data_IF_383401475116
#
_entry.id   IF_383401475116
#
_cell.length_a   1.000
_cell.length_b   1.000
_cell.length_c   1.000
_cell.angle_alpha   90.00
_cell.angle_beta   90.00
_cell.angle_gamma   90.00
#
_symmetry.space_group_name_H-M   'P 1'
#
loop_
_entity.id
_entity.type
_entity.pdbx_description
1 polymer ?
#
# COMPACT_ATOMS: atom_id res chain seq x y z
N UNK A 1 -40.39 48.06 -30.11
CA UNK A 1 -41.18 48.30 -31.55
C UNK A 1 -42.14 47.41 -31.75
N UNK A 2 -43.02 47.14 -31.00
CA UNK A 2 -44.09 47.65 -32.34
C UNK A 2 -44.61 46.67 -33.25
N UNK A 3 -45.72 46.15 -33.47
CA UNK A 3 -46.54 45.35 -34.17
C UNK A 3 -47.64 44.34 -33.78
N UNK A 4 -48.83 44.85 -33.38
CA UNK A 4 -50.08 44.42 -33.02
C UNK A 4 -50.81 44.76 -34.39
N UNK A 5 -51.82 44.05 -35.02
CA UNK A 5 -52.75 43.32 -35.00
C UNK A 5 -53.86 43.64 -36.03
N UNK A 6 -54.34 42.08 -36.88
CA UNK A 6 -55.44 42.29 -37.39
C UNK A 6 -56.50 41.60 -37.34
N UNK A 7 -57.42 42.38 -37.06
CA UNK A 7 -58.99 41.84 -36.77
C UNK A 7 -59.46 41.20 -38.15
N UNK A 8 -60.16 40.42 -37.88
CA UNK A 8 -61.43 39.89 -39.24
C UNK A 8 -63.01 39.98 -38.20
N UNK A 9 -63.65 40.34 -38.66
CA UNK A 9 -65.24 40.91 -38.06
C UNK A 9 -65.81 39.17 -37.99
N UNK A 10 -66.99 39.39 -36.96
CA UNK A 10 -68.29 38.72 -37.13
C UNK A 10 -69.17 38.60 -38.27
N UNK A 11 -69.36 37.17 -38.96
CA UNK A 11 -70.74 37.19 -39.87
C UNK A 11 -71.94 37.19 -38.97
N UNK A 12 -72.83 37.81 -39.51
CA UNK A 12 -74.26 37.66 -39.18
C UNK A 12 -74.85 36.58 -39.70
N UNK A 13 -76.14 36.57 -38.61
CA UNK A 13 -77.37 35.21 -39.17
C UNK A 13 -77.95 35.11 -40.35
N UNK A 14 -78.27 34.03 -40.93
CA UNK A 14 -78.96 33.61 -41.70
C UNK A 14 -80.77 33.64 -41.20
N UNK A 15 -81.41 33.99 -42.04
CA UNK A 15 -83.25 34.26 -41.58
C UNK A 15 -83.86 32.81 -41.05
N UNK A 16 -84.57 33.12 -40.35
CA UNK A 16 -85.62 32.32 -39.63
C UNK A 16 -86.69 32.13 -40.70
N UNK A 17 -87.15 30.88 -40.78
CA UNK A 17 -88.11 30.36 -41.29
C UNK A 17 -89.41 30.15 -40.45
N UNK A 18 -90.17 30.45 -40.60
CA UNK A 18 -91.55 30.35 -39.99
C UNK A 18 -92.46 29.25 -40.35
N UNK A 19 -92.11 28.36 -39.43
CA UNK A 19 -92.64 27.08 -39.90
C UNK A 19 -93.80 26.59 -38.93
N UNK A 20 -94.71 26.78 -39.44
CA UNK A 20 -96.03 26.93 -38.83
C UNK A 20 -96.21 25.44 -38.05
N UNK A 21 -97.17 25.64 -36.50
CA UNK A 21 -97.09 24.29 -35.29
C UNK A 21 -97.79 23.22 -36.33
N UNK A 22 -97.05 22.00 -36.16
CA UNK A 22 -97.50 21.28 -36.51
C UNK A 22 -98.99 20.61 -35.75
N UNK A 23 -100.01 20.33 -36.45
CA UNK A 23 -101.57 19.40 -36.26
C UNK A 23 -101.36 18.38 -35.40
N UNK A 24 -102.53 18.55 -34.17
CA UNK A 24 -102.21 17.31 -33.34
C UNK A 24 -102.36 16.20 -34.49
N UNK A 25 -102.02 14.83 -34.17
CA UNK A 25 -101.50 13.54 -34.69
C UNK A 25 -102.54 12.94 -33.79
N UNK A 26 -103.58 12.16 -34.99
CA UNK A 26 -104.55 11.45 -34.26
C UNK A 26 -103.83 10.60 -33.30
N UNK A 27 -104.91 9.86 -32.43
CA UNK A 27 -104.61 8.83 -31.13
C UNK A 27 -103.74 7.51 -31.54
N UNK A 28 -103.73 7.34 -32.76
CA UNK A 28 -103.19 6.14 -33.27
C UNK A 28 -102.22 5.93 -34.20
N UNK A 29 -101.32 7.18 -34.36
CA UNK A 29 -99.82 7.21 -34.42
C UNK A 29 -99.17 7.71 -33.31
N UNK A 30 -99.51 8.21 -32.26
CA UNK A 30 -98.76 8.02 -30.82
C UNK A 30 -98.94 6.87 -30.34
N UNK A 31 -98.95 5.59 -30.99
CA UNK A 31 -99.01 4.44 -30.45
C UNK A 31 -97.90 3.41 -31.27
N UNK A 32 -97.29 4.42 -32.35
CA UNK A 32 -96.03 3.60 -32.62
C UNK A 32 -94.90 3.57 -32.01
N UNK A 33 -94.14 2.58 -32.13
CA UNK A 33 -92.96 2.79 -31.74
C UNK A 33 -91.74 3.25 -32.56
N UNK A 34 -91.13 4.25 -31.38
CA UNK A 34 -90.37 4.86 -32.26
C UNK A 34 -88.99 3.99 -33.10
N UNK A 35 -89.02 4.00 -34.34
CA UNK A 35 -88.06 3.02 -35.33
C UNK A 35 -86.05 3.25 -34.45
N UNK A 36 -86.13 2.23 -33.69
CA UNK A 36 -84.69 2.03 -33.36
C UNK A 36 -83.80 2.42 -34.23
N UNK A 37 -82.88 3.24 -33.93
CA UNK A 37 -81.51 3.60 -34.94
C UNK A 37 -81.21 2.11 -35.06
N UNK A 38 -81.09 1.91 -36.33
CA UNK A 38 -80.03 0.65 -36.68
C UNK A 38 -78.76 0.24 -36.03
N UNK A 39 -78.38 -0.56 -36.00
CA UNK A 39 -77.22 -1.44 -34.83
C UNK A 39 -75.75 -0.58 -35.88
N UNK A 40 -75.02 0.19 -35.70
CA UNK A 40 -73.55 0.69 -36.17
C UNK A 40 -73.48 -0.49 -37.04
N UNK A 41 -73.02 -0.53 -37.94
CA UNK A 41 -72.27 -1.70 -38.92
C UNK A 41 -70.94 -1.81 -38.50
N UNK A 42 -70.71 -2.52 -37.58
CA UNK A 42 -69.34 -2.76 -37.35
C UNK A 42 -68.44 -3.34 -38.56
N UNK A 43 -67.36 -1.97 -39.17
CA UNK A 43 -66.48 -2.32 -40.17
C UNK A 43 -65.77 -3.95 -40.52
N UNK A 44 -66.34 -4.62 -41.72
CA UNK A 44 -65.92 -5.63 -41.84
C UNK A 44 -64.47 -6.17 -42.32
N UNK A 45 -63.92 -4.84 -42.47
CA UNK A 45 -62.29 -4.91 -42.76
C UNK A 45 -61.72 -5.45 -41.66
N UNK A 46 -62.45 -5.19 -39.77
CA UNK A 46 -61.63 -5.58 -39.25
C UNK A 46 -62.05 -7.46 -38.89
N UNK A 47 -62.36 -7.68 -39.70
CA UNK A 47 -62.63 -9.45 -39.88
C UNK A 47 -61.58 -10.01 -41.32
N UNK A 48 -61.04 -9.46 -41.81
CA UNK A 48 -60.07 -10.44 -42.50
C UNK A 48 -58.67 -10.78 -41.63
N UNK A 49 -58.60 -11.85 -42.13
CA UNK A 49 -57.90 -12.41 -41.33
C UNK A 49 -55.90 -12.44 -41.86
N UNK A 50 -55.80 -11.47 -42.35
CA UNK A 50 -54.64 -10.92 -42.56
C UNK A 50 -54.67 -9.90 -41.65
N UNK A 51 -55.78 -9.07 -41.75
CA UNK A 51 -55.21 -7.32 -40.59
C UNK A 51 -55.18 -8.02 -39.28
N UNK A 52 -55.90 -8.91 -38.87
CA UNK A 52 -56.03 -9.79 -37.77
C UNK A 52 -54.75 -10.02 -37.04
N UNK A 53 -53.79 -11.11 -37.69
CA UNK A 53 -52.73 -11.69 -38.09
C UNK A 53 -51.72 -10.75 -37.88
N UNK A 54 -51.84 -9.50 -38.49
CA UNK A 54 -50.80 -8.91 -38.68
C UNK A 54 -51.34 -7.49 -37.67
N UNK A 55 -52.09 -7.16 -36.76
CA UNK A 55 -52.36 -6.31 -35.76
C UNK A 55 -51.51 -7.64 -34.57
N UNK A 56 -51.97 -8.31 -34.38
CA UNK A 56 -51.46 -9.30 -33.50
C UNK A 56 -50.01 -9.57 -33.84
N UNK A 57 -49.30 -10.01 -35.04
CA UNK A 57 -47.77 -9.77 -35.30
C UNK A 57 -47.25 -8.37 -34.04
N UNK A 58 -47.44 -7.26 -35.02
CA UNK A 58 -47.21 -6.03 -34.40
C UNK A 58 -47.62 -5.62 -32.94
N UNK A 59 -48.43 -5.98 -32.59
CA UNK A 59 -48.88 -5.63 -31.31
C UNK A 59 -47.35 -6.58 -30.46
N UNK A 60 -47.22 -7.79 -30.50
CA UNK A 60 -46.61 -8.78 -30.03
C UNK A 60 -45.00 -8.25 -30.11
N UNK A 61 -44.31 -7.61 -31.50
CA UNK A 61 -43.32 -6.85 -31.61
C UNK A 61 -43.46 -5.73 -30.75
N UNK A 62 -44.39 -5.46 -30.42
CA UNK A 62 -44.34 -3.99 -29.16
C UNK A 62 -44.15 -4.27 -28.06
N UNK A 63 -44.45 -5.67 -27.43
CA UNK A 63 -44.75 -6.12 -26.30
C UNK A 63 -43.35 -6.64 -26.04
N UNK A 64 -42.53 -7.16 -27.30
CA UNK A 64 -41.38 -7.53 -26.83
C UNK A 64 -40.39 -6.18 -26.84
N UNK A 65 -40.81 -5.60 -27.51
CA UNK A 65 -40.26 -4.24 -27.68
C UNK A 65 -40.11 -3.24 -26.31
N UNK A 66 -40.92 -3.21 -25.79
CA UNK A 66 -41.84 -2.98 -24.31
C UNK A 66 -40.45 -3.52 -23.01
N UNK A 67 -41.05 -5.15 -23.54
CA UNK A 67 -40.35 -5.61 -22.78
C UNK A 67 -38.64 -5.53 -22.34
N UNK A 68 -38.23 -5.52 -23.76
CA UNK A 68 -36.55 -5.40 -24.21
C UNK A 68 -36.22 -4.02 -23.28
N UNK A 69 -37.03 -2.85 -23.59
CA UNK A 69 -36.44 -1.64 -23.26
C UNK A 69 -36.87 -1.56 -21.54
N UNK A 70 -37.98 -2.29 -21.04
CA UNK A 70 -38.05 -2.40 -19.43
C UNK A 70 -36.93 -2.99 -18.88
N UNK A 71 -36.47 -4.24 -19.11
CA UNK A 71 -35.19 -4.53 -18.79
C UNK A 71 -34.08 -3.98 -18.80
N UNK A 72 -33.79 -3.52 -20.49
CA UNK A 72 -32.54 -2.62 -19.94
C UNK A 72 -32.64 -1.47 -19.33
N UNK A 73 -34.06 -0.71 -19.42
CA UNK A 73 -33.89 0.29 -17.89
C UNK A 73 -33.50 -0.21 -16.92
N UNK A 74 -34.26 -1.35 -16.15
CA UNK A 74 -34.11 -1.49 -14.84
C UNK A 74 -32.78 -2.61 -14.51
N UNK A 75 -31.77 -3.19 -15.78
CA UNK A 75 -30.80 -3.34 -15.15
C UNK A 75 -29.61 -2.25 -15.34
N UNK A 76 -29.84 -1.42 -16.46
CA UNK A 76 -29.07 -0.08 -15.85
C UNK A 76 -29.68 0.58 -15.04
N UNK A 77 -30.37 0.74 -14.41
CA UNK A 77 -30.50 1.22 -12.74
C UNK A 77 -30.13 0.31 -11.98
N UNK A 78 -30.28 -0.86 -12.01
CA UNK A 78 -29.19 -1.98 -10.90
C UNK A 78 -27.76 -2.50 -11.29
N UNK A 79 -27.85 -1.58 -12.28
CA UNK A 79 -26.01 -1.65 -12.67
C UNK A 79 -25.56 -0.32 -11.91
N UNK A 80 -26.01 0.59 -11.85
CA UNK A 80 -25.41 1.83 -10.75
C UNK A 80 -26.04 2.14 -9.99
N UNK A 81 -27.00 1.40 -8.73
CA UNK A 81 -27.36 1.38 -7.61
C UNK A 81 -26.52 0.83 -7.01
N UNK A 82 -26.46 1.48 -5.42
CA UNK A 82 -25.16 1.32 -5.06
C UNK A 82 -25.72 -0.12 -4.15
N UNK A 83 -24.30 -0.16 -3.60
CA UNK A 83 -24.06 -1.71 -3.68
C UNK A 83 -24.15 -2.06 -2.38
N UNK A 84 -24.27 -3.42 -1.48
CA UNK A 84 -24.46 -4.35 -0.47
C UNK A 84 -23.29 -3.73 1.24
N UNK A 85 -22.41 -3.20 -0.04
CA UNK A 85 -21.46 -2.95 0.62
C UNK A 85 -21.24 -1.72 1.70
N UNK A 86 -21.44 -2.17 3.83
CA UNK A 86 -21.52 -0.60 4.29
C UNK A 86 -20.51 -0.30 5.08
N UNK A 87 -19.35 -1.26 4.64
CA UNK A 87 -18.02 -0.44 4.59
C UNK A 87 -16.63 -0.63 3.63
N UNK A 88 -16.03 -0.03 3.89
CA UNK A 88 -14.83 -0.29 2.66
C UNK A 88 -14.42 -1.52 2.92
N UNK A 89 -13.71 -2.04 1.69
CA UNK A 89 -13.34 -3.73 1.90
C UNK A 89 -12.31 -3.65 1.27
N UNK A 90 -11.54 -4.57 1.47
CA UNK A 90 -10.23 -5.21 0.46
C UNK A 90 -10.79 -6.19 -0.05
N UNK A 91 -10.28 -7.06 -1.32
CA UNK A 91 -11.05 -8.11 -1.97
C UNK A 91 -9.80 -8.39 -2.74
N UNK A 92 -9.25 -9.47 -2.67
CA UNK A 92 -8.25 -9.88 -3.45
C UNK A 92 -8.81 -11.01 -4.52
N UNK A 93 -8.47 -10.51 -6.24
CA UNK A 93 -9.12 -11.17 -6.97
C UNK A 93 -7.60 -11.74 -7.56
N UNK A 94 -7.81 -13.48 -7.62
CA UNK A 94 -7.18 -14.57 -8.05
C UNK A 94 -6.58 -14.50 -9.15
N UNK A 95 -5.20 -14.57 -10.16
CA UNK A 95 -5.16 -14.32 -11.56
C UNK A 95 -5.26 -16.10 -12.10
N UNK A 96 -6.29 -15.54 -13.14
CA UNK A 96 -6.30 -17.18 -13.77
C UNK A 96 -8.14 -17.30 -13.58
N UNK A 97 -8.39 -16.59 -12.78
CA UNK A 97 -10.01 -16.87 -12.39
C UNK A 97 -10.64 -16.22 -13.69
N UNK A 98 -12.49 -16.75 -14.39
CA UNK A 98 -12.84 -15.87 -15.34
C UNK A 98 -13.96 -15.55 -14.44
N UNK A 99 -14.49 -14.42 -15.65
CA UNK A 99 -15.36 -13.41 -14.86
C UNK A 99 -16.44 -13.58 -14.15
N UNK A 100 -17.25 -15.12 -14.75
CA UNK A 100 -18.09 -15.56 -13.49
C UNK A 100 -17.47 -15.67 -12.19
N UNK A 101 -16.44 -16.47 -12.03
CA UNK A 101 -16.04 -17.14 -10.69
C UNK A 101 -15.61 -15.58 -10.13
N UNK A 102 -15.54 -14.46 -10.85
CA UNK A 102 -14.72 -13.54 -10.04
C UNK A 102 -16.07 -12.47 -9.14
N UNK A 103 -17.63 -12.77 -10.31
CA UNK A 103 -18.57 -12.42 -9.89
C UNK A 103 -19.15 -13.12 -8.68
N UNK A 104 -18.66 -14.33 -8.63
CA UNK A 104 -19.12 -15.09 -7.33
C UNK A 104 -18.29 -14.88 -6.20
N UNK A 105 -17.14 -14.86 -6.17
CA UNK A 105 -16.30 -13.98 -5.02
C UNK A 105 -17.10 -12.89 -4.80
N UNK A 106 -17.31 -11.87 -5.63
CA UNK A 106 -17.35 -10.53 -5.04
C UNK A 106 -18.78 -10.47 -4.34
N UNK A 107 -19.65 -11.57 -4.75
CA UNK A 107 -20.87 -11.98 -3.89
C UNK A 107 -20.75 -12.26 -3.05
N UNK A 108 -19.79 -13.88 -2.84
CA UNK A 108 -19.30 -14.20 -1.05
C UNK A 108 -18.96 -13.08 -0.70
N UNK A 109 -18.35 -12.42 -1.00
CA UNK A 109 -17.37 -11.22 -0.23
C UNK A 109 -18.15 -9.93 0.50
N UNK A 110 -19.58 -9.57 -0.13
CA UNK A 110 -20.52 -8.84 -0.44
C UNK A 110 -20.54 -7.73 -0.71
N UNK A 111 -19.27 -7.76 -1.45
CA UNK A 111 -19.00 -6.67 -2.33
C UNK A 111 -20.30 -6.12 -3.67
N UNK A 112 -20.82 -6.74 -3.97
CA UNK A 112 -22.41 -6.99 -4.78
C UNK A 112 -23.46 -8.16 -4.20
N UNK A 113 -24.59 -7.39 -4.48
CA UNK A 113 -25.71 -8.77 -4.58
C UNK A 113 -26.58 -9.44 -5.65
N UNK A 114 -25.55 -9.06 -7.27
CA UNK A 114 -26.44 -9.47 -8.47
C UNK A 114 -25.12 -10.35 -9.44
N UNK A 115 -24.96 -11.06 -9.65
CA UNK A 115 -24.39 -11.93 -9.92
C UNK A 115 -24.22 -11.33 -11.51
N UNK A 116 -25.37 -11.50 -11.94
CA UNK A 116 -26.02 -11.90 -13.21
C UNK A 116 -26.00 -9.96 -13.82
N UNK A 117 -25.71 -9.18 -13.09
CA UNK A 117 -25.68 -7.50 -13.58
C UNK A 117 -24.31 -7.24 -13.99
N UNK A 118 -23.48 -7.87 -13.14
CA UNK A 118 -21.90 -7.92 -13.21
C UNK A 118 -21.53 -8.51 -14.45
N UNK A 119 -22.22 -9.98 -14.49
CA UNK A 119 -21.17 -10.65 -15.53
C UNK A 119 -21.76 -9.63 -16.97
N UNK A 120 -23.51 -9.68 -17.03
CA UNK A 120 -23.86 -8.46 -17.90
C UNK A 120 -23.15 -7.17 -18.43
N UNK A 121 -22.94 -6.39 -17.05
CA UNK A 121 -21.72 -5.16 -17.54
C UNK A 121 -20.52 -5.35 -17.99
N UNK A 122 -19.97 -6.55 -17.76
CA UNK A 122 -19.05 -6.98 -18.44
C UNK A 122 -18.95 -7.31 -19.96
N UNK A 123 -19.95 -7.90 -20.26
CA UNK A 123 -19.91 -8.05 -21.30
C UNK A 123 -20.69 -6.68 -22.60
N UNK A 124 -21.43 -6.20 -21.97
CA UNK A 124 -22.09 -5.04 -22.76
C UNK A 124 -20.88 -4.22 -22.61
N UNK A 125 -20.10 -3.64 -21.93
CA UNK A 125 -18.79 -2.95 -21.75
C UNK A 125 -17.57 -3.55 -22.62
N UNK A 126 -17.53 -4.57 -23.07
CA UNK A 126 -16.77 -6.02 -23.81
C UNK A 126 -15.50 -5.64 -23.02
N UNK A 127 -15.63 -5.74 -21.88
CA UNK A 127 -14.66 -6.09 -20.82
C UNK A 127 -14.19 -7.34 -20.18
N UNK A 128 -14.32 -8.32 -20.95
CA UNK A 128 -13.59 -9.29 -20.10
C UNK A 128 -12.64 -9.90 -20.19
N UNK A 129 -11.86 -9.55 -21.10
CA UNK A 129 -10.15 -8.91 -21.44
C UNK A 129 -9.27 -8.17 -20.44
N UNK A 130 -9.99 -6.94 -19.85
CA UNK A 130 -9.58 -5.65 -18.95
C UNK A 130 -9.82 -5.97 -17.94
N UNK A 131 -10.21 -7.11 -17.28
CA UNK A 131 -10.68 -7.33 -15.84
C UNK A 131 -8.93 -7.56 -15.27
N UNK A 132 -8.73 -7.29 -14.08
CA UNK A 132 -6.87 -6.86 -14.17
C UNK A 132 -7.48 -7.84 -12.46
N UNK A 133 -6.48 -8.41 -12.73
CA UNK A 133 -6.12 -9.84 -10.74
C UNK A 133 -5.47 -8.47 -10.37
N UNK A 134 -5.72 -9.21 -8.86
CA UNK A 134 -4.98 -7.99 -7.74
C UNK A 134 -5.81 -8.09 -6.43
N UNK A 135 -5.23 -7.30 -5.46
CA UNK A 135 -6.19 -6.83 -4.56
C UNK A 135 -6.59 -5.67 -4.57
N UNK A 136 -8.18 -5.52 -4.54
CA UNK A 136 -8.88 -4.26 -4.62
C UNK A 136 -9.20 -3.51 -3.41
N UNK A 137 -9.41 -2.31 -2.91
CA UNK A 137 -10.09 -1.62 -1.99
C UNK A 137 -11.76 -1.09 -2.96
N UNK A 138 -12.51 -1.60 -2.17
CA UNK A 138 -14.03 -1.24 -3.12
C UNK A 138 -14.57 -0.24 -1.81
N UNK A 139 -14.75 1.00 -2.09
CA UNK A 139 -15.78 1.58 -0.85
C UNK A 139 -16.87 1.00 -0.69
N UNK A 140 -17.78 1.45 0.73
CA UNK A 140 -18.68 1.56 0.79
C UNK A 140 -19.87 2.13 0.11
N UNK A 141 -21.30 1.47 -0.41
CA UNK A 141 -22.07 1.51 -1.26
C UNK A 141 -21.52 1.46 -2.87
N UNK A 142 -20.60 0.97 -3.12
CA UNK A 142 -19.88 1.29 -4.21
C UNK A 142 -21.29 -0.07 -5.44
N UNK A 143 -21.64 0.93 -6.64
CA UNK A 143 -22.31 0.26 -7.31
C UNK A 143 -21.55 -0.75 -8.23
N UNK A 144 -22.11 -1.99 -8.95
CA UNK A 144 -21.81 -2.94 -9.82
C UNK A 144 -20.97 -1.98 -11.07
N UNK A 145 -21.02 -1.09 -11.31
CA UNK A 145 -20.42 -0.18 -12.48
C UNK A 145 -19.30 0.54 -12.34
N UNK A 146 -19.36 0.88 -11.02
CA UNK A 146 -17.78 1.24 -10.27
C UNK A 146 -16.85 0.24 -9.62
N UNK A 147 -17.48 -1.21 -9.30
CA UNK A 147 -16.57 -2.46 -9.10
C UNK A 147 -16.06 -2.87 -10.27
N UNK A 148 -16.48 -2.71 -11.49
CA UNK A 148 -16.04 -3.27 -12.81
C UNK A 148 -15.48 -2.18 -13.37
N UNK A 149 -15.87 -0.90 -13.15
CA UNK A 149 -14.59 0.38 -13.26
C UNK A 149 -13.34 0.36 -12.81
N UNK A 150 -13.02 -0.15 -11.01
CA UNK A 150 -12.17 -0.29 -10.32
C UNK A 150 -11.34 -1.65 -11.26
N UNK A 151 -11.87 -2.81 -11.22
CA UNK A 151 -10.85 -3.75 -11.98
C UNK A 151 -10.33 -3.61 -13.30
N UNK A 152 -11.11 -2.77 -14.44
CA UNK A 152 -10.82 -2.57 -15.51
C UNK A 152 -9.59 -1.49 -15.05
N UNK A 153 -9.32 -0.58 -14.78
CA UNK A 153 -8.37 0.88 -14.19
C UNK A 153 -7.32 -0.05 -13.63
N UNK A 154 -7.36 -1.47 -12.83
CA UNK A 154 -6.48 -1.85 -12.22
C UNK A 154 -5.66 -1.07 -10.99
N UNK A 155 -6.06 -0.51 -10.25
CA UNK A 155 -5.71 0.35 -9.22
C UNK A 155 -5.44 -0.13 -8.20
N UNK A 156 -4.64 -1.20 -7.94
CA UNK A 156 -4.69 -2.30 -7.16
C UNK A 156 -4.31 -1.94 -5.82
N UNK A 157 -4.50 -2.45 -4.29
CA UNK A 157 -3.51 -1.71 -3.40
C UNK A 157 -2.20 -1.97 -3.44
N UNK A 158 -1.88 -0.79 -3.05
CA UNK A 158 0.37 -1.14 -2.88
C UNK A 158 0.46 -1.05 -1.23
N UNK A 159 1.40 -2.18 -0.97
CA UNK A 159 1.79 -2.75 0.02
C UNK A 159 3.01 -1.55 0.04
N UNK A 160 3.55 -1.84 1.25
CA UNK A 160 5.04 -1.12 1.08
C UNK A 160 5.93 -1.54 1.89
N UNK A 161 7.17 -1.93 1.73
CA UNK A 161 7.76 -2.22 3.00
C UNK A 161 9.25 -1.39 2.81
N UNK A 162 9.32 -0.67 4.27
CA UNK A 162 10.83 0.41 4.85
C UNK A 162 11.69 -0.66 5.17
N UNK A 163 13.18 -0.01 4.15
CA UNK A 163 13.97 -1.15 4.87
C UNK A 163 15.49 0.39 5.15
N UNK A 164 15.23 0.11 6.15
CA UNK A 164 16.25 1.46 7.16
C UNK A 164 17.78 1.39 6.48
N UNK A 165 18.23 2.21 6.69
CA UNK A 165 19.45 2.18 6.35
C UNK A 165 20.76 1.72 7.48
N UNK A 166 21.62 1.58 6.87
CA UNK A 166 22.59 0.47 7.77
C UNK A 166 22.67 -0.82 8.79
N UNK A 167 21.16 -1.29 8.00
CA UNK A 167 21.25 -2.83 8.04
C UNK A 167 21.94 -3.93 6.85
N UNK A 168 22.84 -4.84 7.54
CA UNK A 168 23.01 -5.35 7.10
C UNK A 168 22.32 -6.62 6.28
N UNK A 169 22.91 -7.02 5.43
CA UNK A 169 21.94 -8.27 4.07
C UNK A 169 21.13 -9.16 4.61
N UNK A 170 21.73 -9.87 5.84
CA UNK A 170 21.26 -10.86 6.45
C UNK A 170 19.54 -10.12 7.01
N UNK A 171 19.88 -8.98 7.93
CA UNK A 171 18.87 -8.35 8.52
C UNK A 171 17.90 -7.59 7.75
N UNK A 172 18.32 -7.41 6.50
CA UNK A 172 17.06 -7.07 5.88
C UNK A 172 15.98 -8.17 4.76
N UNK A 173 16.89 -9.31 4.70
CA UNK A 173 16.61 -10.61 4.34
C UNK A 173 15.61 -11.23 5.25
N UNK A 174 15.69 -11.06 7.04
CA UNK A 174 14.66 -11.45 8.09
C UNK A 174 13.56 -10.45 7.97
N UNK A 175 13.89 -9.06 7.55
CA UNK A 175 12.62 -8.45 7.32
C UNK A 175 11.70 -8.39 6.32
N UNK A 176 12.18 -9.01 5.36
CA UNK A 176 11.47 -8.98 3.80
C UNK A 176 10.84 -10.97 4.35
N UNK A 177 11.32 -11.59 4.82
CA UNK A 177 10.83 -12.97 5.46
C UNK A 177 9.37 -12.74 6.19
N UNK A 178 9.54 -11.94 7.06
CA UNK A 178 8.77 -11.18 8.23
C UNK A 178 7.27 -10.60 7.82
N UNK A 179 7.50 -10.41 6.41
CA UNK A 179 6.52 -9.84 5.43
C UNK A 179 5.33 -10.88 5.05
N UNK A 180 4.12 -10.90 5.78
CA UNK A 180 3.56 -11.73 5.09
C UNK A 180 3.01 -11.63 3.48
N UNK A 181 2.47 -10.43 2.91
CA UNK A 181 2.36 -10.19 1.77
C UNK A 181 2.55 -10.71 0.59
N UNK A 182 4.43 -10.72 0.96
CA UNK A 182 5.67 -11.07 -0.25
C UNK A 182 5.07 -12.58 -0.01
N UNK A 183 5.63 -13.40 -0.96
CA UNK A 183 5.70 -14.44 -1.10
C UNK A 183 6.94 -15.30 -1.92
N UNK A 184 6.97 -16.13 -1.94
CA UNK A 184 7.98 -17.31 -1.59
C UNK A 184 9.13 -16.88 -1.25
N UNK A 185 10.30 -18.12 -1.24
CA UNK A 185 11.45 -18.18 -0.97
C UNK A 185 12.28 -16.71 -0.63
N UNK A 186 13.60 -16.84 -0.06
CA UNK A 186 14.33 -16.11 -0.56
C UNK A 186 15.68 -17.32 -0.94
N UNK A 187 16.23 -17.79 -1.85
CA UNK A 187 17.10 -18.45 -2.17
C UNK A 187 18.35 -18.17 -1.56
N UNK A 188 19.07 -16.57 -1.69
CA UNK A 188 20.29 -16.84 -1.59
C UNK A 188 20.74 -15.29 -0.49
N UNK A 189 21.31 -14.97 0.83
CA UNK A 189 21.46 -13.82 0.79
C UNK A 189 22.34 -13.03 0.14
N UNK A 190 21.89 -11.80 0.08
CA UNK A 190 22.61 -10.81 -1.44
C UNK A 190 23.89 -10.30 -0.38
N UNK A 191 24.78 -10.11 -1.66
CA UNK A 191 25.97 -9.85 -0.93
C UNK A 191 25.94 -8.41 -0.64
N UNK A 192 26.59 -8.19 0.53
CA UNK A 192 26.74 -7.20 2.03
C UNK A 192 26.77 -5.99 0.90
N UNK A 193 26.10 -4.48 1.30
CA UNK A 193 26.14 -3.29 0.64
C UNK A 193 25.70 -3.68 -1.25
N UNK A 194 24.62 -4.77 -1.34
CA UNK A 194 24.41 -4.25 -2.46
C UNK A 194 22.87 -4.13 -2.83
N UNK A 195 21.92 -3.76 -1.25
CA UNK A 195 20.47 -3.60 -1.55
C UNK A 195 20.54 -1.89 -0.99
N UNK A 196 19.98 -1.06 -1.80
CA UNK A 196 19.76 0.11 -1.75
C UNK A 196 18.46 0.11 -0.41
N UNK A 197 18.83 0.57 0.72
CA UNK A 197 17.57 0.59 1.86
C UNK A 197 17.12 1.86 1.87
N UNK A 198 15.44 1.79 1.21
CA UNK A 198 14.78 2.63 0.82
C UNK A 198 12.91 1.73 1.14
N UNK A 199 11.98 2.52 0.44
CA UNK A 199 10.61 1.92 0.77
C UNK A 199 10.29 2.12 -0.53
N UNK A 200 10.21 0.13 -0.52
CA UNK A 200 9.86 -0.35 -1.96
C UNK A 200 7.95 -0.63 -2.03
N UNK A 201 7.27 -0.24 -2.75
CA UNK A 201 6.17 -0.32 -2.69
C UNK A 201 5.90 -1.73 -3.63
N UNK A 202 4.91 -2.33 -3.43
CA UNK A 202 4.78 -3.80 -4.20
C UNK A 202 2.70 -4.10 -4.08
N UNK A 203 2.51 -5.01 -4.85
CA UNK A 203 1.40 -5.36 -4.91
C UNK A 203 1.06 -6.86 -4.13
N UNK A 204 0.03 -7.32 -3.84
CA UNK A 204 0.21 -8.94 -3.21
C UNK A 204 0.00 -9.86 -4.28
N UNK A 205 1.14 -10.49 -4.14
CA UNK A 205 1.82 -11.83 -5.02
C UNK A 205 3.02 -11.28 -5.63
N UNK A 206 3.15 -10.19 -5.35
CA UNK A 206 5.06 -10.25 -5.89
C UNK A 206 5.62 -11.07 -5.01
N UNK A 207 6.81 -11.34 -5.38
CA UNK A 207 8.32 -12.15 -4.51
C UNK A 207 8.62 -11.58 -3.61
N UNK A 208 9.42 -12.03 -2.66
CA UNK A 208 10.54 -11.59 -1.91
C UNK A 208 11.87 -11.08 -2.92
N UNK A 209 12.22 -12.18 -4.19
CA UNK A 209 12.92 -12.22 -4.80
C UNK A 209 12.79 -10.88 -5.50
N UNK A 210 11.63 -10.54 -6.21
CA UNK A 210 11.39 -9.37 -6.96
C UNK A 210 12.07 -8.34 -6.18
N UNK A 211 11.60 -8.19 -4.86
CA UNK A 211 11.95 -6.57 -3.99
C UNK A 211 13.58 -6.60 -3.91
N UNK A 212 13.86 -7.95 -3.40
CA UNK A 212 15.37 -7.94 -3.52
C UNK A 212 16.02 -7.35 -4.95
N UNK A 213 15.72 -7.75 -6.28
CA UNK A 213 16.04 -7.34 -7.17
C UNK A 213 16.06 -6.05 -7.69
N UNK A 214 14.69 -5.86 -7.19
CA UNK A 214 14.35 -3.96 -7.35
C UNK A 214 15.49 -3.43 -6.33
N UNK A 215 15.87 -3.82 -5.19
CA UNK A 215 16.91 -3.44 -4.28
C UNK A 215 18.26 -3.04 -4.99
N UNK A 216 19.13 -4.27 -5.77
CA UNK A 216 19.73 -4.34 -5.80
C UNK A 216 20.17 -3.49 -7.37
N UNK A 217 19.22 -3.51 -8.01
CA UNK A 217 18.96 -2.62 -9.06
C UNK A 217 18.91 -1.16 -9.19
N UNK A 218 18.44 -0.72 -7.48
CA UNK A 218 18.58 0.68 -6.96
C UNK A 218 19.94 1.38 -6.57
N UNK A 219 20.03 -0.13 -5.78
CA UNK A 219 21.55 0.07 -5.47
C UNK A 219 22.85 0.08 -6.72
N UNK A 220 22.96 -0.23 -7.44
CA UNK A 220 23.41 -0.62 -8.83
C UNK A 220 23.92 0.96 -9.58
N UNK A 221 22.43 1.26 -9.54
CA UNK A 221 22.15 2.55 -10.16
C UNK A 221 22.92 3.78 -9.65
N UNK A 222 22.32 3.79 -8.09
CA UNK A 222 22.64 4.94 -6.96
C UNK A 222 24.63 4.76 -7.18
N UNK A 223 25.07 3.69 -7.12
CA UNK A 223 26.15 3.93 -6.78
C UNK A 223 26.89 4.38 -8.14
N UNK A 224 26.61 3.96 -9.21
CA UNK A 224 26.99 4.18 -10.40
C UNK A 224 27.14 5.86 -10.89
N UNK A 225 26.26 6.32 -10.32
CA UNK A 225 26.19 7.54 -10.50
C UNK A 225 26.79 8.42 -9.66
N UNK A 226 26.93 7.86 -8.39
CA UNK A 226 27.33 8.60 -7.47
C UNK A 226 28.99 8.49 -7.92
N UNK A 227 29.41 7.75 -8.20
CA UNK A 227 30.63 7.52 -8.38
C UNK A 227 31.06 8.08 -9.22
N UNK A 228 30.49 8.16 -10.27
CA UNK A 228 30.71 9.15 -12.07
C UNK A 228 30.77 10.73 -11.51
N UNK A 229 30.56 10.85 -10.24
CA UNK A 229 30.06 12.43 -9.78
C UNK A 229 31.15 12.81 -8.50
N UNK A 230 32.04 11.53 -8.10
CA UNK A 230 32.37 11.39 -7.26
C UNK A 230 33.93 12.86 -7.60
N UNK A 231 34.76 13.15 -6.14
CA UNK A 231 35.75 14.17 -6.04
C UNK A 231 36.68 13.74 -6.57
N UNK A 232 37.70 13.47 -7.88
CA UNK A 232 38.71 12.97 -8.38
C UNK A 232 39.27 12.94 -7.49
N UNK A 233 39.94 13.60 -6.22
CA UNK A 233 41.40 13.13 -5.13
C UNK A 233 40.78 12.09 -4.70
N UNK A 234 39.50 11.75 -4.84
CA UNK A 234 39.47 10.65 -3.66
C UNK A 234 40.16 9.53 -3.84
N UNK A 235 41.21 8.64 -2.36
CA UNK A 235 41.75 7.75 -2.59
C UNK A 235 41.62 6.39 -2.26
N UNK A 236 40.18 6.32 -3.16
CA UNK A 236 39.25 5.44 -3.33
C UNK A 236 39.66 4.73 -5.02
N UNK A 237 39.66 3.36 -5.31
CA UNK A 237 39.92 2.46 -6.15
C UNK A 237 38.63 2.45 -7.61
N UNK A 238 37.52 1.81 -6.67
CA UNK A 238 36.48 1.34 -7.44
C UNK A 238 34.96 1.40 -6.58
N UNK A 239 34.41 1.64 -7.46
CA UNK A 239 32.68 1.56 -6.66
C UNK A 239 32.38 0.71 -5.16
N UNK A 240 33.27 -0.48 -5.14
CA UNK A 240 33.16 -1.57 -4.06
C UNK A 240 33.78 -0.73 -2.85
N UNK A 241 35.05 0.29 -2.94
CA UNK A 241 35.42 0.83 -1.91
C UNK A 241 34.58 1.58 -1.69
N UNK A 242 34.10 2.53 -2.46
CA UNK A 242 32.81 4.04 -2.23
C UNK A 242 31.88 3.09 -1.10
N UNK A 243 31.27 2.16 -1.46
CA UNK A 243 30.36 1.50 -0.72
C UNK A 243 30.75 0.46 0.79
N UNK A 244 32.04 0.24 0.72
CA UNK A 244 32.60 -0.13 1.58
C UNK A 244 32.80 0.99 2.86
N UNK A 245 33.14 2.09 2.17
CA UNK A 245 33.29 2.97 3.05
C UNK A 245 32.18 4.10 3.72
N UNK A 246 31.11 4.09 2.90
CA UNK A 246 29.83 4.48 2.79
C UNK A 246 29.34 3.77 4.19
N UNK A 247 29.29 2.48 4.00
CA UNK A 247 28.46 1.37 5.25
C UNK A 247 29.52 1.86 6.86
N UNK A 248 30.74 1.92 6.47
CA UNK A 248 31.44 2.60 7.92
C UNK A 248 30.84 3.68 8.30
N UNK A 249 30.48 4.82 7.42
CA UNK A 249 30.10 5.71 7.55
C UNK A 249 28.79 6.42 8.35
N UNK A 250 27.95 5.04 7.70
CA UNK A 250 26.64 5.18 7.85
C UNK A 250 26.51 4.57 9.39
N UNK A 251 27.34 3.50 9.90
CA UNK A 251 27.64 3.16 11.01
C UNK A 251 28.03 3.99 12.22
N UNK A 252 28.91 4.97 11.53
CA UNK A 252 29.16 6.27 12.91
C UNK A 252 28.35 7.16 13.09
N UNK A 253 27.61 8.01 12.00
CA UNK A 253 26.35 8.99 12.77
C UNK A 253 25.44 8.79 11.86
N UNK A 254 24.23 8.94 12.98
CA UNK A 254 22.89 8.92 12.52
C UNK A 254 22.51 10.55 12.08
N UNK A 255 23.46 11.72 12.28
CA UNK A 255 23.51 12.76 11.70
C UNK A 255 23.82 13.15 10.04
N UNK A 256 22.46 13.92 9.67
CA UNK A 256 22.94 13.76 8.30
C UNK A 256 24.05 15.55 8.24
N UNK A 257 23.95 16.20 9.18
CA UNK A 257 24.68 17.46 9.24
C UNK A 257 26.03 17.25 9.33
N UNK A 258 26.18 16.10 9.79
CA UNK A 258 28.16 15.42 10.49
C UNK A 258 28.11 14.93 9.34
N UNK A 259 27.75 13.73 8.64
CA UNK A 259 27.98 12.98 7.23
C UNK A 259 29.21 12.76 6.56
N UNK A 260 28.83 14.34 5.97
CA UNK A 260 30.37 14.08 5.02
C UNK A 260 31.89 14.98 5.89
N UNK A 261 31.46 15.58 7.12
CA UNK A 261 32.46 16.01 7.89
C UNK A 261 33.24 14.21 8.13
N UNK A 262 32.97 13.70 8.98
CA UNK A 262 32.99 12.38 9.19
C UNK A 262 33.41 10.94 8.07
N UNK A 263 32.85 11.48 6.65
CA UNK A 263 33.76 11.31 5.31
C UNK A 263 35.08 11.43 5.24
N UNK A 264 35.04 12.84 5.70
CA UNK A 264 36.36 13.69 5.81
C UNK A 264 37.41 13.16 6.68
N UNK A 265 36.98 12.45 7.67
CA UNK A 265 37.96 11.80 8.91
C UNK A 265 38.59 11.24 8.36
N UNK A 266 37.49 9.78 7.67
CA UNK A 266 37.96 9.18 7.26
C UNK A 266 39.17 8.87 6.08
N UNK A 267 38.92 9.32 4.89
CA UNK A 267 39.36 9.99 3.60
C UNK A 267 40.40 10.58 4.07
N UNK A 268 40.66 11.81 4.67
CA UNK A 268 41.83 12.00 5.01
C UNK A 268 42.98 11.03 6.12
N UNK A 269 42.36 10.20 6.77
CA UNK A 269 43.33 8.74 7.42
C UNK A 269 43.60 8.13 6.57
N UNK A 270 42.73 7.58 4.87
CA UNK A 270 43.13 6.90 4.08
C UNK A 270 44.27 7.33 3.24
N UNK A 271 44.21 9.10 3.02
CA UNK A 271 45.11 9.91 2.19
C UNK A 271 46.88 9.97 3.34
N UNK A 272 46.98 9.88 4.59
CA UNK A 272 47.55 9.63 5.57
C UNK A 272 48.29 7.92 6.04
N UNK A 273 47.71 6.93 5.48
CA UNK A 273 47.73 5.61 5.81
C UNK A 273 47.90 5.35 6.94
N UNK A 274 46.97 5.89 7.57
CA UNK A 274 46.30 5.86 9.07
C UNK A 274 45.00 5.03 9.26
N UNK A 275 44.95 4.06 10.06
CA UNK A 275 44.34 2.94 10.43
C UNK A 275 42.75 3.65 10.50
N UNK A 276 41.91 3.06 10.24
CA UNK A 276 40.52 3.96 10.35
C UNK A 276 39.69 3.46 11.50
N UNK A 277 40.06 2.95 12.72
CA UNK A 277 39.52 2.84 13.54
C UNK A 277 38.09 2.96 14.18
N UNK A 278 37.44 2.03 13.52
CA UNK A 278 35.99 2.14 13.72
C UNK A 278 34.94 0.81 14.45
N UNK A 279 34.60 1.29 15.49
CA UNK A 279 34.50 0.19 16.02
C UNK A 279 33.22 -0.92 15.57
N UNK A 280 32.33 -0.06 14.14
CA UNK A 280 31.42 -1.29 13.69
C UNK A 280 31.84 -2.07 12.67
N UNK A 281 33.03 -2.13 12.79
CA UNK A 281 33.59 -2.74 11.67
C UNK A 281 34.79 -4.09 12.52
N UNK A 282 34.66 -4.14 14.31
CA UNK A 282 34.87 -5.14 14.69
C UNK A 282 33.86 -5.76 15.40
N UNK A 283 32.66 -5.44 15.70
CA UNK A 283 31.50 -6.05 15.50
C UNK A 283 31.25 -6.47 14.40
N UNK A 284 30.99 -5.93 12.53
CA UNK A 284 30.56 -6.95 11.94
C UNK A 284 31.79 -8.42 11.72
N UNK A 285 33.06 -7.97 11.99
CA UNK A 285 34.03 -8.88 12.14
C UNK A 285 34.37 -10.31 12.77
N UNK A 286 32.95 -9.72 13.48
CA UNK A 286 33.17 -11.05 14.97
C UNK A 286 31.62 -12.21 14.59
N UNK A 287 30.76 -11.15 14.33
CA UNK A 287 29.06 -11.67 14.55
C UNK A 287 28.78 -11.88 13.05
N UNK A 288 29.73 -11.14 11.70
CA UNK A 288 29.49 -11.77 10.75
C UNK A 288 28.25 -10.53 10.09
N UNK A 289 26.83 -10.54 9.73
CA UNK A 289 25.73 -9.62 9.05
C UNK A 289 24.84 -10.22 10.14
N UNK A 290 24.75 -11.05 11.41
CA UNK A 290 24.04 -11.23 12.03
C UNK A 290 23.65 -10.11 13.32
N UNK A 291 23.84 -9.04 13.13
CA UNK A 291 23.54 -7.94 14.02
C UNK A 291 24.44 -7.44 15.31
N UNK A 292 24.04 -6.98 16.24
CA UNK A 292 24.68 -6.74 17.30
C UNK A 292 25.54 -7.50 18.05
N UNK A 293 26.33 -7.24 18.64
CA UNK A 293 27.60 -8.44 19.56
C UNK A 293 27.38 -8.52 20.85
N UNK A 294 25.43 -8.06 21.29
CA UNK A 294 25.38 -8.21 22.81
C UNK A 294 25.68 -7.84 23.57
N UNK A 295 27.03 -7.35 24.02
CA UNK A 295 27.86 -6.51 24.95
C UNK A 295 28.33 -5.64 24.56
N UNK A 296 29.35 -4.83 25.61
CA UNK A 296 30.24 -3.80 24.78
C UNK A 296 31.31 -4.97 24.27
N UNK A 297 31.97 -3.85 23.56
CA UNK A 297 33.40 -4.02 22.28
C UNK A 297 34.24 -4.53 23.74
N UNK A 298 35.16 -5.52 24.46
CA UNK A 298 35.78 -6.24 24.99
C UNK A 298 36.91 -5.64 24.72
N UNK A 299 38.11 -5.36 25.29
CA UNK A 299 39.71 -5.35 24.62
C UNK A 299 40.85 -6.11 24.14
N UNK A 300 40.09 -7.78 24.40
CA UNK A 300 40.21 -9.04 23.62
C UNK A 300 39.83 -8.65 22.18
N UNK A 301 38.42 -8.14 22.18
CA UNK A 301 38.10 -8.19 20.89
C UNK A 301 38.21 -6.79 19.70
N UNK A 302 39.12 -6.35 20.62
CA UNK A 302 39.48 -4.67 19.82
C UNK A 302 41.10 -4.87 19.35
N UNK A 303 41.31 -6.00 20.10
CA UNK A 303 43.09 -6.84 19.58
C UNK A 303 43.04 -7.74 18.88
N UNK A 304 41.57 -8.56 18.49
CA UNK A 304 41.15 -9.51 17.90
C UNK A 304 41.98 -9.60 16.13
N UNK A 305 42.74 -10.10 15.57
CA UNK A 305 42.78 -10.05 13.78
C UNK A 305 41.51 -10.27 12.84
N UNK A 306 41.14 -9.86 12.97
CA UNK A 306 39.76 -10.51 11.93
C UNK A 306 40.03 -9.37 10.58
N UNK A 307 39.64 -9.70 9.59
CA UNK A 307 40.03 -9.29 7.79
C UNK A 307 39.16 -8.01 8.12
N UNK A 308 38.32 -7.64 8.59
CA UNK A 308 37.18 -6.45 9.19
C UNK A 308 37.80 -5.48 9.99
N UNK A 309 38.23 -5.87 10.85
CA UNK A 309 38.88 -5.35 12.31
C UNK A 309 40.30 -3.99 11.80
N UNK A 310 39.39 -2.76 11.82
CA UNK A 310 39.74 -1.65 11.20
C UNK A 310 41.08 -1.08 12.55
N UNK A 311 41.39 -1.61 13.46
CA UNK A 311 42.50 -1.40 14.74
C UNK A 311 43.13 -1.99 14.45
N UNK A 312 43.38 -2.94 13.34
CA UNK A 312 44.08 -3.88 13.43
C UNK A 312 44.72 -4.14 11.72
N UNK A 313 44.02 -3.84 11.27
CA UNK A 313 44.20 -3.90 9.66
C UNK A 313 44.46 -2.68 9.39
N UNK A 314 45.37 -2.27 8.06
CA UNK A 314 45.50 -1.05 6.95
C UNK A 314 44.20 -0.96 6.06
N UNK A 315 43.88 0.67 6.06
CA UNK A 315 43.23 0.74 5.06
C UNK A 315 41.60 0.35 5.40
N UNK A 316 41.04 -0.15 4.00
CA UNK A 316 39.40 -0.31 4.05
C UNK A 316 39.35 -2.18 4.33
N UNK A 317 38.83 -2.15 5.46
CA UNK A 317 38.35 -3.83 5.10
C UNK A 317 37.93 -4.49 3.24
N UNK A 318 37.68 -5.62 3.47
CA UNK A 318 37.61 -6.66 2.00
C UNK A 318 36.23 -6.15 1.66
N UNK A 319 35.41 -5.55 2.67
CA UNK A 319 33.85 -5.32 1.68
C UNK A 319 33.16 -4.31 3.14
N UNK A 320 31.90 -4.28 2.31
CA UNK A 320 30.92 -3.60 3.17
C UNK A 320 30.74 -3.88 4.78
N UNK A 321 30.00 -3.20 5.35
CA UNK A 321 29.24 -3.87 6.75
C UNK A 321 28.13 -3.78 6.66
N UNK A 322 27.74 -3.25 6.07
CA UNK A 322 26.38 -2.93 5.86
C UNK A 322 25.56 -2.27 5.03
N UNK A 323 24.62 -2.11 4.69
CA UNK A 323 23.71 -1.38 3.06
C UNK A 323 23.70 0.17 3.60
N UNK A 324 24.62 0.51 2.76
CA UNK A 324 24.53 2.52 3.32
C UNK A 324 23.60 3.24 2.20
N UNK A 325 23.03 3.98 3.08
CA UNK A 325 21.72 4.54 2.45
C UNK A 325 22.52 6.00 1.53
N UNK A 326 21.25 6.54 0.67
CA UNK A 326 22.22 6.95 -0.48
C UNK A 326 22.97 8.39 0.16
N UNK A 327 22.48 8.97 1.06
CA UNK A 327 23.38 9.72 1.68
C UNK A 327 24.37 9.96 2.39
N UNK A 328 24.56 8.75 2.39
CA UNK A 328 26.16 7.93 3.32
C UNK A 328 27.24 8.06 2.16
N UNK A 329 26.65 7.09 0.65
CA UNK A 329 27.39 7.01 -0.41
C UNK A 329 27.74 8.48 -1.17
N UNK A 330 27.01 9.55 -1.18
CA UNK A 330 26.89 10.70 -1.46
C UNK A 330 28.14 12.11 -0.74
N UNK A 331 27.99 11.76 0.72
CA UNK A 331 29.19 12.01 1.53
C UNK A 331 30.55 11.19 1.29
N UNK A 332 30.44 10.14 1.30
CA UNK A 332 31.64 9.44 0.99
C UNK A 332 32.79 10.07 -0.50
N UNK A 333 31.48 10.40 -1.13
CA UNK A 333 31.99 10.53 -2.67
C UNK A 333 32.47 12.27 -2.88
N UNK A 334 31.84 13.12 -1.75
CA UNK A 334 31.90 13.77 -1.97
C UNK A 334 32.10 15.02 -0.49
N UNK A 335 33.51 14.89 0.12
CA UNK A 335 33.39 14.62 1.19
C UNK A 335 34.11 16.17 2.05
N UNK A 336 33.26 16.61 3.03
CA UNK A 336 33.53 17.85 3.72
C UNK A 336 35.37 18.52 3.24
N UNK A 337 35.60 19.33 2.94
CA UNK A 337 36.75 19.71 2.68
C UNK A 337 37.52 20.03 4.03
N UNK A 338 37.81 19.51 5.04
CA UNK A 338 38.58 19.33 6.29
C UNK A 338 39.97 18.68 7.01
N UNK A 339 40.69 18.94 7.70
CA UNK A 339 41.66 18.71 8.08
C UNK A 339 41.64 17.51 8.87
N UNK A 340 40.32 17.52 9.42
CA UNK A 340 40.28 16.64 10.58
C UNK A 340 40.69 15.01 10.36
N UNK A 341 41.56 14.63 11.45
CA UNK A 341 41.75 13.11 12.14
C UNK A 341 40.88 11.83 12.69
N UNK A 342 40.04 12.61 13.95
CA UNK A 342 39.82 12.72 14.69
C UNK A 342 38.59 13.40 15.20
N UNK A 343 37.21 12.38 15.57
CA UNK A 343 36.21 13.00 15.80
C UNK A 343 36.10 11.95 17.52
N UNK A 344 35.45 12.40 18.10
CA UNK A 344 34.78 12.00 19.74
C UNK A 344 32.84 12.11 19.81
N UNK A 345 32.37 11.77 20.31
CA UNK A 345 30.91 12.05 20.66
C UNK A 345 31.20 13.45 21.75
N UNK A 346 29.63 14.64 21.58
CA UNK A 346 29.93 15.77 22.26
C UNK A 346 28.95 15.38 23.19
N UNK A 347 28.85 14.43 23.75
CA UNK A 347 27.70 13.75 24.71
C UNK A 347 25.84 14.62 24.17
N UNK A 348 25.83 15.23 23.35
CA UNK A 348 24.36 15.44 23.06
C UNK A 348 24.10 14.81 21.66
N UNK A 349 24.71 13.69 21.20
CA UNK A 349 23.98 13.02 20.33
C UNK A 349 25.31 13.44 18.85
N UNK A 350 26.05 14.12 18.81
CA UNK A 350 26.83 14.56 17.84
C UNK A 350 28.52 14.38 18.47
N UNK A 351 28.85 15.00 17.41
CA UNK A 351 30.50 14.63 17.50
C UNK A 351 31.11 16.55 17.59
N UNK A 352 32.26 16.15 18.16
CA UNK A 352 33.51 17.13 18.21
C UNK A 352 34.71 16.33 17.18
N UNK A 353 34.97 17.61 16.17
CA UNK A 353 36.67 16.84 14.98
C UNK A 353 37.34 17.65 15.83
N UNK A 354 38.18 17.00 15.92
CA UNK A 354 40.12 17.70 15.25
C UNK A 354 40.92 16.73 14.62
N UNK A 355 41.86 18.39 14.38
CA UNK A 355 42.77 17.83 13.51
C UNK A 355 44.01 16.89 13.80
N UNK A 356 44.16 16.98 15.39
CA UNK A 356 45.11 16.19 16.23
C UNK A 356 44.75 15.66 17.39
N UNK A 357 45.95 14.68 17.85
CA UNK A 357 45.80 14.00 18.86
C UNK A 357 45.73 14.61 19.96
N UNK A 358 46.43 15.61 20.15
CA UNK A 358 46.05 16.51 21.33
C UNK A 358 45.00 17.34 21.71
N UNK A 359 44.72 17.70 20.67
CA UNK A 359 42.85 18.03 20.36
C UNK A 359 42.19 16.94 21.11
N UNK A 360 42.44 16.19 19.86
CA UNK A 360 41.23 14.99 20.40
C UNK A 360 41.20 14.06 21.70
N UNK A 361 42.33 13.84 22.51
CA UNK A 361 42.65 13.86 23.87
C UNK A 361 41.58 14.90 25.06
N UNK A 362 41.86 15.98 24.54
CA UNK A 362 41.01 17.17 25.52
C UNK A 362 39.69 16.94 25.15
N UNK A 363 39.40 16.34 24.28
CA UNK A 363 37.74 16.49 23.67
C UNK A 363 37.52 15.11 24.77
N UNK A 364 38.19 13.98 24.61
CA UNK A 364 38.06 13.21 25.01
C UNK A 364 37.85 13.09 26.66
N UNK A 365 38.40 13.74 27.17
CA UNK A 365 38.50 14.37 28.81
C UNK A 365 37.20 14.51 28.94
N UNK A 366 36.99 15.83 28.07
CA UNK A 366 35.79 16.84 28.68
C UNK A 366 34.77 15.61 28.07
N UNK A 367 34.35 14.93 27.47
CA UNK A 367 33.05 13.92 27.37
C UNK A 367 33.54 12.92 28.50
N UNK A 368 34.62 12.11 28.92
CA UNK A 368 34.46 11.80 30.09
C UNK A 368 33.89 12.45 31.76
N UNK A 369 34.44 13.69 31.29
CA UNK A 369 33.80 14.88 32.47
C UNK A 369 32.32 15.22 32.04
N UNK A 370 31.66 15.19 31.26
CA UNK A 370 30.37 14.96 30.91
C UNK A 370 29.77 13.41 31.69
N UNK A 371 30.32 12.65 30.83
CA UNK A 371 29.46 11.30 31.46
C UNK A 371 29.41 11.00 32.91
N UNK A 372 30.65 11.19 33.76
CA UNK A 372 30.41 11.73 35.19
C UNK A 372 29.64 12.25 35.86
N UNK A 373 29.58 13.23 35.40
CA UNK A 373 28.85 14.33 35.69
C UNK A 373 26.89 13.89 35.86
N UNK A 374 26.84 13.50 34.35
CA UNK A 374 25.57 12.90 34.20
C UNK A 374 25.77 12.01 35.13
N UNK A 375 26.10 10.48 35.50
CA UNK A 375 25.90 9.47 36.16
C UNK A 375 25.95 9.53 38.31
N UNK A 376 26.56 11.35 38.12
CA UNK A 376 26.43 11.33 39.84
C UNK A 376 25.03 12.31 39.73
N UNK A 377 24.68 12.95 39.02
CA UNK A 377 23.02 13.24 38.73
C UNK A 377 22.06 12.66 38.81
N UNK A 378 22.06 11.40 38.20
CA UNK A 378 21.51 10.14 38.16
C UNK A 378 21.48 9.29 39.03
N UNK A 379 22.35 9.24 40.34
CA UNK A 379 22.31 8.80 41.21
C UNK A 379 21.28 9.13 42.33
N UNK A 380 19.74 8.79 42.83
CA UNK A 380 18.72 9.36 43.37
C UNK A 380 19.93 9.66 44.84
N UNK A 381 19.54 10.25 45.96
CA UNK A 381 20.32 10.84 47.23
C UNK A 381 19.08 9.82 47.91
N UNK A 382 20.28 9.13 48.20
CA UNK A 382 20.15 7.75 49.17
C UNK A 382 19.11 7.97 50.25
N UNK A 383 17.58 8.16 50.31
CA UNK A 383 16.77 8.70 52.08
C UNK A 383 17.24 7.69 52.93
N UNK A 384 17.25 8.50 54.27
CA UNK A 384 17.51 8.15 55.38
C UNK A 384 16.34 7.21 55.34
N UNK A 385 17.02 5.76 56.43
CA UNK A 385 16.25 4.61 56.09
C UNK A 385 15.20 4.68 56.81
N UNK A 386 14.05 4.74 56.35
CA UNK A 386 12.23 4.43 56.87
C UNK A 386 12.31 3.52 57.69
N UNK A 387 11.86 3.94 59.06
CA UNK A 387 11.50 2.87 59.77
C UNK A 387 10.61 1.84 59.54
N UNK A 388 11.02 0.32 59.36
CA UNK A 388 9.97 -0.81 59.84
C UNK A 388 8.22 -0.49 59.84
N UNK A 389 7.69 -0.48 58.49
CA UNK A 389 6.29 -1.01 59.01
C UNK A 389 6.17 -2.14 59.22
N UNK A 390 5.46 -3.04 60.05
CA UNK A 390 5.24 -4.11 61.10
C UNK A 390 4.52 -4.87 59.79
N UNK A 391 4.87 -6.16 59.85
CA UNK A 391 4.46 -7.58 58.99
C UNK A 391 3.20 -7.35 58.70
N UNK A 392 2.95 -7.50 57.53
CA UNK A 392 1.29 -8.33 56.48
C UNK A 392 1.77 -9.44 56.77
N UNK A 393 0.55 -9.73 57.34
CA UNK A 393 -0.05 -11.36 57.01
C UNK A 393 0.12 -12.26 55.64
N UNK A 394 0.57 -13.04 54.86
CA UNK A 394 0.61 -13.82 53.73
C UNK A 394 -1.11 -13.93 53.83
N UNK A 395 -1.85 -14.24 52.76
CA UNK A 395 -2.62 -14.50 52.81
C UNK A 395 -2.66 -16.44 52.42
N UNK A 396 -3.63 -17.47 52.39
CA UNK A 396 -3.39 -18.94 52.81
C UNK A 396 -3.51 -19.56 51.26
N UNK A 397 -2.38 -20.02 51.32
CA UNK A 397 -2.04 -21.12 49.85
C UNK A 397 -3.20 -21.60 49.66
N UNK A 398 -3.70 -21.66 47.87
CA UNK A 398 -4.84 -22.62 46.93
C UNK A 398 -4.09 -24.21 47.22
N UNK A 399 -5.04 -24.90 47.30
CA UNK A 399 -4.93 -26.46 47.65
C UNK A 399 -4.11 -27.10 45.73
N UNK A 400 -3.36 -27.64 46.01
CA UNK A 400 -2.51 -28.05 45.19
C UNK A 400 -3.70 -29.50 44.56
N UNK A 401 -3.56 -29.43 43.18
CA UNK A 401 -4.46 -30.28 42.94
C UNK A 401 -3.88 -31.78 42.30
N UNK A 402 -4.31 -33.11 42.60
CA UNK A 402 -3.25 -34.11 42.88
C UNK A 402 -3.88 -34.51 41.33
N UNK A 403 -2.48 -35.20 40.55
CA UNK A 403 -2.36 -35.66 39.44
C UNK A 403 -4.01 -37.31 39.06
N UNK A 404 -4.50 -37.30 38.20
CA UNK A 404 -5.24 -38.54 38.12
C UNK A 404 -4.46 -39.79 37.41
N UNK A 405 -4.90 -41.06 37.97
CA UNK A 405 -3.67 -42.35 37.77
C UNK A 405 -3.67 -42.58 36.28
N UNK A 406 -2.77 -43.08 35.86
CA UNK A 406 -2.64 -43.50 34.59
C UNK A 406 -2.97 -44.56 35.00
N UNK A 407 -4.03 -44.88 33.69
CA UNK A 407 -4.54 -46.04 32.70
C UNK A 407 -3.95 -47.01 32.46
N UNK A 408 -3.14 -48.87 33.33
CA UNK A 408 -2.41 -49.03 32.66
C UNK A 408 -3.13 -49.61 30.84
N UNK A 409 -2.08 -50.29 30.07
CA UNK A 409 -2.50 -50.43 28.66
C UNK A 409 -1.92 -52.19 29.10
N UNK A 410 -3.23 -53.08 28.74
CA UNK A 410 -2.13 -54.95 29.02
C UNK A 410 -1.61 -54.59 27.43
N UNK A 411 -0.85 -55.50 27.86
CA UNK A 411 0.06 -55.98 26.35
C UNK A 411 -0.80 -57.61 25.89
N UNK A 412 -0.80 -57.43 24.54
CA UNK A 412 -1.45 -58.81 24.01
C UNK A 412 -0.26 -59.91 23.56
N UNK A 413 -0.27 -60.62 23.34
CA UNK A 413 0.88 -62.00 23.05
C UNK A 413 0.71 -62.21 21.54
#
# INVERSE_FOLDING_TARGET
MTGSPSDVPPRSPAPQNGGQPPLPRSPRVALQPEPVPPPLRRSKRARHPLVVVGSAFFTFLIVVAVAIGATLYVGRQRFEAPGPLAQDKIVNIPKGIGTRDISDLLVREGVIDQPYVFVGGVVVLKARGDLKHGEYKFPAHSSVAEVIGTLIDGKVVQHAVTVAEGLTSEQIVDRLQENTVLTGPIKEIPAEGSLMPETYKFTRGTTREQVIQRMQQADKRAVQEIWEHRDPELPLKSPVELVTLASIVEKETGRPDERSRVAAVFVNRLRRHMRLQSDPTIIYGLVGGKGSLGHPILKSEKDQPTPYNTYVIDGLPPGPIANPGRASLEAVAQPARTKDLYFVADGTGGHVFAETYELHQKNVAKLRTLEQNAATAATPAADPPAAHPAAVLEPPAAPAHKPAPRAKHPVRH
#
